data_IF_369306884365
#
_entry.id   IF_369306884365
#
_cell.length_a   1.000
_cell.length_b   1.000
_cell.length_c   1.000
_cell.angle_alpha   90.00
_cell.angle_beta   90.00
_cell.angle_gamma   90.00
#
_symmetry.space_group_name_H-M   'P 1'
#
loop_
_entity.id
_entity.type
_entity.pdbx_description
1 polymer ?
#
# COMPACT_ATOMS: atom_id res chain seq x y z
N UNK A 1 -17.82 -13.16 -25.87
CA UNK A 1 -16.98 -13.27 -25.06
C UNK A 1 -17.87 -13.54 -23.98
N UNK A 2 -17.61 -14.71 -22.81
CA UNK A 2 -18.06 -14.98 -21.89
C UNK A 2 -17.50 -14.51 -20.58
N UNK A 3 -18.53 -14.21 -19.73
CA UNK A 3 -17.92 -13.43 -18.35
C UNK A 3 -16.64 -14.00 -18.04
N UNK A 4 -16.35 -14.65 -17.91
CA UNK A 4 -14.61 -15.29 -17.52
C UNK A 4 -13.66 -15.22 -17.94
N UNK A 5 -13.92 -15.22 -19.21
CA UNK A 5 -12.67 -14.55 -20.38
C UNK A 5 -12.31 -12.80 -20.09
N UNK A 6 -13.25 -12.30 -19.80
CA UNK A 6 -13.15 -10.77 -19.54
C UNK A 6 -12.80 -10.86 -18.56
N UNK A 7 -13.00 -11.34 -17.03
CA UNK A 7 -12.29 -11.05 -16.05
C UNK A 7 -11.15 -11.69 -16.03
N UNK A 8 -10.30 -12.53 -16.91
CA UNK A 8 -9.44 -13.18 -16.67
C UNK A 8 -8.47 -11.89 -17.20
N UNK A 9 -8.59 -11.41 -18.39
CA UNK A 9 -8.12 -10.35 -19.16
C UNK A 9 -8.09 -9.51 -18.59
N UNK A 10 -8.70 -8.84 -17.82
CA UNK A 10 -9.18 -7.64 -17.01
C UNK A 10 -8.27 -8.05 -15.46
N UNK A 11 -7.95 -9.32 -14.83
CA UNK A 11 -7.21 -9.49 -13.93
C UNK A 11 -5.38 -9.13 -14.22
N UNK A 12 -5.56 -9.90 -16.15
CA UNK A 12 -3.90 -9.73 -16.64
C UNK A 12 -3.62 -8.31 -16.64
N UNK A 13 -4.74 -6.80 -16.94
CA UNK A 13 -4.42 -6.19 -16.78
C UNK A 13 -4.07 -4.67 -15.86
N UNK A 14 -5.20 -5.54 -14.47
CA UNK A 14 -4.87 -4.60 -13.73
C UNK A 14 -3.56 -5.26 -12.64
N UNK A 15 -3.11 -6.74 -12.79
CA UNK A 15 -2.09 -7.05 -12.11
C UNK A 15 -0.91 -6.39 -12.57
N UNK A 16 -0.40 -6.33 -14.57
CA UNK A 16 0.09 -4.96 -14.88
C UNK A 16 0.22 -3.90 -14.35
N UNK A 17 -0.77 -3.27 -13.96
CA UNK A 17 -1.03 -1.90 -13.76
C UNK A 17 -0.30 -2.17 -11.97
N UNK A 18 -0.51 -2.60 -11.53
CA UNK A 18 0.21 -2.90 -10.15
C UNK A 18 1.82 -3.09 -10.09
N UNK A 19 1.81 -3.81 -11.50
CA UNK A 19 3.25 -4.10 -11.60
C UNK A 19 3.82 -3.13 -11.45
N UNK A 20 3.49 -2.20 -12.49
CA UNK A 20 4.20 -0.84 -12.70
C UNK A 20 4.04 0.72 -11.68
N UNK A 21 3.07 0.54 -10.61
CA UNK A 21 2.83 1.02 -9.88
C UNK A 21 4.51 0.54 -8.62
N UNK A 22 4.18 -0.78 -8.34
CA UNK A 22 5.47 -1.56 -7.72
C UNK A 22 6.75 -0.64 -7.99
N UNK A 23 6.98 -0.85 -9.38
CA UNK A 23 8.26 -0.72 -10.24
C UNK A 23 8.40 0.96 -9.86
N UNK A 24 7.41 2.40 -9.90
CA UNK A 24 7.35 3.50 -9.33
C UNK A 24 7.59 3.56 -8.13
N UNK A 25 7.01 2.86 -7.24
CA UNK A 25 7.36 3.24 -5.69
C UNK A 25 9.35 2.51 -5.45
N UNK A 26 9.22 1.43 -6.46
CA UNK A 26 10.89 1.11 -6.01
C UNK A 26 11.62 2.01 -6.51
N UNK A 27 11.52 2.63 -7.69
CA UNK A 27 12.41 3.46 -8.34
C UNK A 27 12.53 4.79 -7.66
N UNK A 28 11.53 4.84 -6.96
CA UNK A 28 11.15 5.83 -6.28
C UNK A 28 12.22 6.10 -4.71
N UNK A 29 12.01 4.90 -4.35
CA UNK A 29 13.06 4.29 -3.24
C UNK A 29 14.44 4.06 -3.33
N UNK A 30 14.38 3.76 -4.34
CA UNK A 30 16.09 3.67 -4.69
C UNK A 30 16.72 5.33 -5.13
N UNK A 31 15.88 6.15 -5.33
CA UNK A 31 16.29 7.33 -5.55
C UNK A 31 16.23 7.96 -4.11
N UNK A 32 15.44 7.71 -3.40
CA UNK A 32 15.29 8.04 -1.20
C UNK A 32 16.34 7.55 -0.59
N UNK A 33 17.51 6.77 -1.45
CA UNK A 33 18.49 5.67 -0.23
C UNK A 33 19.13 6.42 0.67
N UNK A 34 18.66 6.26 1.99
CA UNK A 34 19.71 6.91 2.73
C UNK A 34 18.73 8.24 3.38
N UNK A 35 17.59 8.53 2.97
CA UNK A 35 17.07 10.21 3.46
C UNK A 35 15.72 9.27 4.52
N UNK A 36 16.31 9.50 5.54
CA UNK A 36 15.59 9.88 6.84
C UNK A 36 14.19 10.85 7.11
N UNK A 37 13.23 10.38 7.78
CA UNK A 37 11.90 11.06 7.19
C UNK A 37 11.65 10.79 8.71
N UNK A 38 10.15 11.34 9.50
CA UNK A 38 9.53 11.11 10.41
C UNK A 38 8.44 10.39 10.26
N UNK A 39 8.57 8.94 11.04
CA UNK A 39 7.87 8.36 10.99
C UNK A 39 6.72 8.67 11.94
N UNK A 40 5.07 7.96 11.39
CA UNK A 40 3.98 8.47 12.25
C UNK A 40 3.63 7.40 12.69
N UNK A 41 2.67 7.55 13.97
CA UNK A 41 1.53 6.40 14.44
C UNK A 41 0.75 7.56 15.29
N UNK A 42 -1.12 7.44 14.97
CA UNK A 42 -1.70 8.02 15.33
C UNK A 42 -1.59 9.63 15.47
N UNK A 43 -1.26 9.55 14.37
CA UNK A 43 -0.89 11.22 13.55
C UNK A 43 0.26 12.05 14.19
N UNK A 44 0.85 11.12 15.42
CA UNK A 44 1.83 11.66 15.97
C UNK A 44 3.49 11.02 15.63
N UNK A 45 4.31 12.42 15.82
CA UNK A 45 5.45 12.01 15.63
C UNK A 45 6.36 10.68 16.21
N UNK A 46 6.68 9.78 15.85
CA UNK A 46 6.98 8.52 16.33
C UNK A 46 8.26 8.03 16.12
N UNK A 47 8.80 7.87 15.79
CA UNK A 47 10.70 7.52 15.39
C UNK A 47 10.90 7.51 13.88
N UNK A 48 12.19 7.87 13.50
CA UNK A 48 12.71 8.16 12.76
C UNK A 48 12.75 6.42 11.67
N UNK A 49 12.37 6.77 10.52
CA UNK A 49 12.12 5.80 9.35
C UNK A 49 13.09 6.50 8.12
N UNK A 50 13.71 5.54 7.23
CA UNK A 50 14.13 6.04 5.83
C UNK A 50 13.10 5.93 5.23
N UNK A 51 12.69 6.93 4.19
CA UNK A 51 11.98 7.46 2.99
C UNK A 51 11.49 6.43 2.21
N UNK A 52 12.78 4.80 1.63
CA UNK A 52 12.52 3.88 1.08
C UNK A 52 11.78 2.91 1.78
N UNK A 53 12.44 2.68 3.35
CA UNK A 53 11.84 1.52 3.95
C UNK A 53 9.36 2.25 3.79
N UNK A 54 9.61 3.02 4.16
CA UNK A 54 8.21 3.59 3.68
C UNK A 54 7.83 3.64 2.37
N UNK A 55 8.24 3.32 0.96
CA UNK A 55 8.22 3.33 -0.21
C UNK A 55 7.65 2.39 -0.30
N UNK A 56 8.69 0.95 0.04
CA UNK A 56 8.12 -0.18 0.10
C UNK A 56 7.51 -1.27 0.53
N UNK A 57 6.98 -0.29 1.78
CA UNK A 57 6.01 -0.70 2.33
C UNK A 57 4.38 -0.90 2.06
N UNK A 58 4.53 -0.36 0.55
CA UNK A 58 3.92 -0.04 -0.59
C UNK A 58 3.70 -1.19 -1.73
N UNK A 59 4.73 -1.29 -1.24
CA UNK A 59 5.26 -2.94 -2.78
C UNK A 59 5.11 -3.82 -1.91
N UNK A 60 4.96 -3.97 -0.90
CA UNK A 60 4.71 -4.98 -0.10
C UNK A 60 3.24 -5.55 0.37
N UNK A 61 2.37 -4.16 -0.08
CA UNK A 61 0.98 -4.58 0.03
C UNK A 61 0.03 -4.87 -1.35
N UNK A 62 0.76 -3.92 -2.35
CA UNK A 62 0.08 -4.42 -3.60
C UNK A 62 0.93 -5.97 -4.24
N UNK A 63 2.06 -6.24 -3.23
CA UNK A 63 2.63 -7.81 -3.93
C UNK A 63 1.15 -8.88 -3.44
N UNK A 64 0.78 -8.36 -2.06
CA UNK A 64 -0.18 -8.91 -1.93
C UNK A 64 -1.54 -9.31 -2.32
N UNK A 65 -1.70 -7.61 -3.09
CA UNK A 65 -2.90 -7.80 -3.75
C UNK A 65 -2.79 -8.38 -5.65
N UNK A 66 -1.69 -8.59 -6.03
CA UNK A 66 -1.38 -9.39 -7.03
C UNK A 66 -1.54 -10.44 -7.08
N UNK A 67 -0.74 -11.02 -5.73
CA UNK A 67 -1.08 -12.48 -5.54
C UNK A 67 -2.54 -13.25 -5.34
N UNK A 68 -3.64 -12.21 -4.49
CA UNK A 68 -4.95 -12.36 -4.47
C UNK A 68 -5.21 -12.11 -6.27
N UNK A 69 -5.14 -11.67 -7.19
CA UNK A 69 -5.30 -11.65 -8.92
C UNK A 69 -4.81 -12.85 -9.76
N UNK A 70 -3.67 -13.65 -8.65
CA UNK A 70 -3.39 -14.25 -9.27
C UNK A 70 -3.96 -15.56 -8.83
N UNK A 71 -4.82 -15.90 -7.65
CA UNK A 71 -5.54 -17.05 -6.84
C UNK A 71 -6.71 -16.86 -7.81
N UNK A 72 -7.81 -15.69 -7.66
CA UNK A 72 -8.67 -15.20 -8.36
C UNK A 72 -8.59 -16.07 -9.85
N UNK A 73 -7.41 -15.66 -10.54
CA UNK A 73 -7.28 -15.99 -12.00
C UNK A 73 -7.51 -17.67 -11.69
N UNK A 74 -7.20 -18.54 -11.35
CA UNK A 74 -7.11 -19.55 -11.05
C UNK A 74 -8.36 -20.68 -11.38
N UNK A 75 -9.65 -19.90 -10.48
CA UNK A 75 -10.94 -20.12 -10.21
C UNK A 75 -11.47 -19.37 -11.75
N UNK A 76 -11.15 -18.46 -12.17
CA UNK A 76 -11.84 -17.17 -12.84
C UNK A 76 -11.59 -18.45 -14.56
N UNK A 77 -10.31 -19.29 -14.43
CA UNK A 77 -9.78 -19.82 -15.91
C UNK A 77 -10.90 -21.22 -15.94
N UNK A 78 -11.79 -21.17 -15.98
CA UNK A 78 -12.67 -22.46 -16.24
C UNK A 78 -13.43 -22.33 -17.28
N UNK A 79 -13.72 -22.70 -18.32
CA UNK A 79 -14.98 -22.60 -19.48
C UNK A 79 -16.22 -23.19 -19.21
N UNK A 80 -16.77 -22.02 -19.05
CA UNK A 80 -18.60 -22.58 -18.91
C UNK A 80 -19.01 -22.61 -20.40
N UNK A 81 -18.68 -22.66 -21.39
CA UNK A 81 -19.26 -22.41 -22.80
C UNK A 81 -19.52 -23.78 -23.43
N UNK A 82 -20.24 -24.53 -24.00
CA UNK A 82 -21.00 -25.91 -24.27
C UNK A 82 -21.65 -25.97 -22.93
N UNK A 83 -22.09 -25.40 -21.77
CA UNK A 83 -22.89 -25.77 -20.79
C UNK A 83 -24.89 -25.90 -20.81
N UNK A 84 -24.61 -24.93 -22.45
CA UNK A 84 -26.18 -24.77 -22.51
C UNK A 84 -27.05 -24.08 -21.69
N UNK A 85 -28.30 -23.85 -21.41
CA UNK A 85 -28.90 -23.26 -20.77
C UNK A 85 -29.18 -23.87 -19.15
N UNK A 86 -29.14 -25.36 -18.78
CA UNK A 86 -29.33 -25.97 -18.02
C UNK A 86 -28.60 -27.54 -17.78
N UNK A 87 -28.88 -28.59 -18.93
CA UNK A 87 -28.73 -29.78 -19.10
C UNK A 87 -27.71 -30.26 -20.13
N UNK A 88 -26.95 -29.14 -20.68
CA UNK A 88 -26.18 -29.68 -21.77
C UNK A 88 -26.47 -29.65 -23.00
N UNK A 89 -25.66 -30.46 -24.28
CA UNK A 89 -25.99 -30.56 -25.44
C UNK A 89 -26.03 -32.22 -25.88
N UNK A 90 -27.14 -32.08 -26.62
CA UNK A 90 -26.86 -33.46 -27.41
C UNK A 90 -26.33 -33.35 -28.47
N UNK A 91 -25.32 -32.19 -28.55
CA UNK A 91 -24.63 -32.19 -29.96
C UNK A 91 -22.88 -32.17 -29.62
N UNK A 92 -23.11 -33.04 -30.73
CA UNK A 92 -21.59 -33.57 -30.33
C UNK A 92 -20.24 -32.29 -30.16
N UNK A 93 -20.71 -31.37 -29.46
CA UNK A 93 -19.39 -30.34 -29.28
C UNK A 93 -18.61 -30.72 -28.30
N UNK A 94 -16.99 -30.58 -29.08
CA UNK A 94 -15.90 -30.47 -28.26
C UNK A 94 -15.65 -29.20 -27.38
N UNK A 95 -16.19 -29.58 -26.06
CA UNK A 95 -15.81 -28.83 -25.02
C UNK A 95 -14.27 -28.64 -24.80
N UNK A 96 -13.27 -29.60 -25.01
CA UNK A 96 -12.30 -29.22 -25.15
C UNK A 96 -11.50 -28.48 -25.97
N UNK A 97 -11.79 -29.40 -26.80
CA UNK A 97 -11.41 -28.11 -28.57
C UNK A 97 -10.88 -26.77 -27.95
N UNK A 98 -12.44 -26.27 -27.40
CA UNK A 98 -12.80 -24.67 -27.56
C UNK A 98 -12.06 -24.20 -26.28
N UNK A 99 -11.95 -24.83 -25.15
CA UNK A 99 -11.18 -24.65 -23.88
C UNK A 99 -9.67 -24.05 -24.35
N UNK A 100 -8.77 -25.24 -25.29
CA UNK A 100 -7.69 -24.92 -25.74
C UNK A 100 -7.30 -24.31 -26.20
N UNK A 101 -8.50 -23.49 -27.64
CA UNK A 101 -8.51 -22.63 -28.29
C UNK A 101 -8.63 -21.22 -27.33
N UNK A 102 -9.47 -20.93 -26.56
CA UNK A 102 -9.51 -19.98 -25.91
C UNK A 102 -8.49 -19.66 -24.74
N UNK A 103 -7.85 -20.52 -24.80
CA UNK A 103 -6.31 -20.65 -23.71
C UNK A 103 -7.02 -20.83 -21.81
N UNK A 104 -8.36 -21.73 -21.77
CA UNK A 104 -8.66 -21.81 -20.27
C UNK A 104 -7.96 -23.16 -19.99
N UNK A 105 -7.84 -23.26 -18.47
CA UNK A 105 -7.39 -24.22 -17.83
C UNK A 105 -8.46 -25.36 -17.58
N UNK A 106 -9.18 -25.06 -17.52
CA UNK A 106 -10.01 -26.10 -17.71
C UNK A 106 -11.99 -26.10 -18.28
N UNK A 107 -12.49 -27.02 -17.98
CA UNK A 107 -13.94 -26.95 -18.27
C UNK A 107 -14.69 -27.42 -17.29
N UNK A 108 -16.07 -26.60 -17.14
CA UNK A 108 -16.97 -26.64 -16.25
C UNK A 108 -17.21 -28.22 -16.22
N UNK A 109 -17.60 -28.57 -15.15
CA UNK A 109 -17.83 -30.45 -14.85
C UNK A 109 -19.15 -30.33 -14.79
N UNK A 110 -20.10 -29.27 -14.52
CA UNK A 110 -22.03 -29.86 -14.65
C UNK A 110 -22.25 -28.54 -15.25
N UNK A 111 -23.06 -28.58 -16.51
CA UNK A 111 -23.52 -27.72 -16.95
C UNK A 111 -24.33 -27.11 -16.10
N UNK A 112 -25.18 -27.41 -15.36
CA UNK A 112 -26.12 -26.35 -14.28
C UNK A 112 -25.59 -25.50 -13.79
N UNK A 113 -23.85 -26.02 -12.83
CA UNK A 113 -23.12 -24.61 -12.03
C UNK A 113 -22.52 -24.19 -13.36
N UNK A 114 -22.29 -24.09 -14.43
CA UNK A 114 -21.48 -23.55 -15.09
C UNK A 114 -22.41 -22.54 -15.76
N UNK A 115 -23.92 -22.89 -15.94
CA UNK A 115 -24.59 -21.41 -16.57
C UNK A 115 -24.99 -20.54 -15.72
N UNK A 116 -24.64 -21.25 -14.33
CA UNK A 116 -24.88 -20.21 -13.54
C UNK A 116 -23.97 -19.63 -12.38
N UNK A 117 -22.89 -19.75 -12.31
CA UNK A 117 -21.97 -19.60 -11.62
C UNK A 117 -21.27 -17.98 -11.74
N UNK A 118 -20.99 -17.58 -10.72
CA UNK A 118 -20.67 -15.93 -10.80
C UNK A 118 -19.88 -15.80 -9.19
N UNK A 119 -19.24 -16.89 -8.89
CA UNK A 119 -18.30 -17.26 -7.91
C UNK A 119 -17.08 -16.20 -7.70
N UNK A 120 -16.71 -16.42 -9.58
CA UNK A 120 -15.40 -16.04 -9.67
C UNK A 120 -15.89 -14.11 -9.81
N UNK A 121 -16.99 -14.31 -10.35
CA UNK A 121 -17.34 -12.28 -9.87
C UNK A 121 -17.42 -11.99 -8.89
N UNK A 122 -17.76 -12.65 -7.59
CA UNK A 122 -17.72 -12.10 -6.27
C UNK A 122 -16.55 -11.56 -5.91
N UNK A 123 -15.39 -13.23 -6.33
CA UNK A 123 -13.85 -12.93 -6.18
C UNK A 123 -13.87 -11.86 -6.90
N UNK A 124 -13.19 -11.80 -7.85
CA UNK A 124 -12.56 -10.81 -8.41
C UNK A 124 -13.16 -9.19 -7.61
N UNK A 125 -14.74 -9.09 -7.95
CA UNK A 125 -15.43 -7.43 -7.06
C UNK A 125 -14.48 -7.39 -5.78
N UNK A 126 -14.62 -8.42 -5.25
CA UNK A 126 -13.86 -8.54 -3.35
C UNK A 126 -12.52 -8.50 -3.90
N UNK A 127 -11.28 -8.76 -4.67
CA UNK A 127 -9.87 -7.89 -5.22
C UNK A 127 -10.07 -6.84 -5.43
N UNK A 128 -10.94 -6.72 -6.39
CA UNK A 128 -10.51 -5.03 -6.64
C UNK A 128 -11.08 -3.75 -5.42
N UNK A 129 -11.87 -4.13 -4.57
CA UNK A 129 -12.78 -3.75 -3.76
C UNK A 129 -11.08 -3.29 -2.75
N UNK A 130 -10.47 -4.78 -2.43
CA UNK A 130 -9.30 -4.24 -1.48
C UNK A 130 -8.13 -3.87 -2.15
N UNK A 131 -7.89 -3.93 -3.13
CA UNK A 131 -6.79 -2.92 -4.14
C UNK A 131 -7.21 -1.72 -4.13
N UNK A 132 -8.31 -1.27 -4.42
CA UNK A 132 -9.15 0.18 -4.25
C UNK A 132 -8.36 0.47 -2.65
N UNK A 133 -9.13 0.07 -2.01
CA UNK A 133 -8.76 0.49 -0.33
C UNK A 133 -7.09 0.70 0.03
N UNK A 134 -6.11 -0.33 -0.47
CA UNK A 134 -5.32 0.13 -0.50
C UNK A 134 -4.08 1.38 -1.51
N UNK A 135 -4.86 1.27 -2.49
CA UNK A 135 -4.92 2.78 -3.17
C UNK A 135 -5.36 4.12 -2.49
N UNK A 136 -7.06 3.45 -2.11
CA UNK A 136 -6.85 5.30 -1.03
C UNK A 136 -6.10 5.35 0.05
N UNK A 137 -5.95 4.14 0.89
CA UNK A 137 -4.75 4.26 1.79
C UNK A 137 -3.65 5.25 1.77
N UNK A 138 -3.06 4.59 0.63
CA UNK A 138 -1.51 5.33 -0.20
C UNK A 138 -2.25 6.82 -0.58
N UNK A 139 -3.18 7.18 -1.14
CA UNK A 139 -3.84 8.25 -1.46
C UNK A 139 -3.93 9.84 -0.26
N UNK A 140 -4.44 8.77 0.75
CA UNK A 140 -4.87 9.61 1.97
C UNK A 140 -3.71 10.07 2.65
N UNK A 141 -2.45 8.76 2.95
CA UNK A 141 -1.86 9.14 3.17
C UNK A 141 -0.02 10.35 2.61
N UNK A 142 -1.03 10.26 1.51
CA UNK A 142 0.17 11.04 0.57
C UNK A 142 0.07 12.35 0.25
N UNK A 143 -1.82 12.29 0.26
CA UNK A 143 -2.42 13.73 0.77
C UNK A 143 -2.18 14.81 1.39
N UNK A 144 -1.87 14.17 2.69
CA UNK A 144 -1.69 14.34 3.82
C UNK A 144 0.39 14.90 4.19
N UNK A 145 0.50 14.47 3.22
CA UNK A 145 2.02 14.30 2.99
C UNK A 145 2.39 15.75 2.23
N UNK A 146 1.23 16.04 1.29
CA UNK A 146 1.77 16.98 0.34
C UNK A 146 0.91 18.59 0.99
N UNK A 147 0.01 18.68 2.15
CA UNK A 147 -0.19 19.51 2.75
C UNK A 147 0.67 20.56 3.02
N UNK A 148 0.10 21.96 3.30
CA UNK A 148 1.06 23.07 3.80
C UNK A 148 1.66 22.83 4.91
N UNK A 149 0.91 22.02 5.95
CA UNK A 149 1.61 22.08 7.19
C UNK A 149 2.50 20.69 7.39
N UNK A 150 2.83 19.84 6.64
CA UNK A 150 3.87 18.51 6.56
C UNK A 150 4.64 18.97 5.54
N UNK A 151 4.59 19.15 4.35
CA UNK A 151 5.28 19.65 2.86
C UNK A 151 6.17 18.70 2.74
N UNK A 152 5.67 17.52 3.15
CA UNK A 152 7.06 16.60 3.10
C UNK A 152 7.15 16.17 1.45
N UNK A 153 5.88 15.65 0.78
CA UNK A 153 5.93 15.70 -0.83
C UNK A 153 5.52 17.27 -1.82
N UNK A 154 6.43 17.06 -2.82
CA UNK A 154 5.52 17.95 -3.92
C UNK A 154 5.39 16.84 -5.02
N UNK A 155 4.13 16.79 -5.19
CA UNK A 155 3.47 16.14 -6.47
C UNK A 155 3.71 17.03 -7.87
N UNK A 156 3.84 15.82 -8.49
CA UNK A 156 3.86 16.53 -10.00
C UNK A 156 3.15 17.08 -10.74
N UNK A 157 3.02 18.55 -11.39
CA UNK A 157 2.25 19.82 -11.33
C UNK A 157 0.90 18.99 -12.29
N UNK A 158 1.41 18.06 -12.92
CA UNK A 158 0.12 17.43 -13.93
C UNK A 158 -0.59 16.69 -13.00
N UNK A 159 -0.71 16.35 -12.38
CA UNK A 159 -1.14 15.61 -11.43
C UNK A 159 -2.18 16.51 -10.13
N UNK A 160 -1.78 17.99 -10.44
CA UNK A 160 -2.37 19.09 -9.79
C UNK A 160 -3.51 19.44 -10.36
N UNK A 161 -4.57 20.23 -9.48
CA UNK A 161 -5.23 21.35 -10.43
C UNK A 161 -5.12 22.96 -9.45
N UNK A 162 -5.27 23.96 -10.00
CA UNK A 162 -4.91 25.80 -9.76
C UNK A 162 -6.38 25.68 -9.53
N UNK A 163 -6.77 26.30 -8.31
CA UNK A 163 -7.92 27.13 -7.78
C UNK A 163 -8.20 28.22 -8.65
N UNK A 164 -9.44 28.51 -9.23
CA UNK A 164 -9.85 29.34 -10.20
C UNK A 164 -10.13 30.69 -9.00
N UNK A 165 -10.09 30.57 -7.91
CA UNK A 165 -10.50 31.67 -6.70
C UNK A 165 -9.19 32.08 -6.01
N UNK A 166 -8.68 31.06 -5.96
CA UNK A 166 -7.46 31.19 -4.98
C UNK A 166 -5.74 31.03 -5.75
N UNK A 167 -5.05 31.97 -6.21
CA UNK A 167 -3.98 31.71 -7.29
C UNK A 167 -3.06 30.84 -6.30
N UNK A 168 -3.11 31.30 -5.29
CA UNK A 168 -1.50 30.35 -4.51
C UNK A 168 -2.04 29.08 -4.43
N UNK A 169 -3.46 28.42 -4.78
CA UNK A 169 -3.68 26.91 -4.47
C UNK A 169 -3.65 25.96 -5.24
N UNK A 170 -2.50 24.91 -4.85
CA UNK A 170 -2.75 23.94 -5.73
C UNK A 170 -3.13 22.71 -4.82
N UNK A 171 -4.02 21.07 -5.56
CA UNK A 171 -4.81 20.68 -5.16
C UNK A 171 -3.95 19.61 -5.35
N UNK A 172 -4.41 18.65 -4.70
CA UNK A 172 -3.84 17.08 -5.06
C UNK A 172 -4.96 16.30 -5.22
N UNK A 173 -5.51 16.71 -6.65
CA UNK A 173 -7.35 15.87 -7.07
C UNK A 173 -6.92 14.74 -7.38
N UNK A 174 -5.79 14.13 -8.63
CA UNK A 174 -5.61 13.33 -8.41
C UNK A 174 -5.56 12.27 -7.00
N UNK A 175 -5.03 12.76 -6.57
CA UNK A 175 -4.94 11.57 -5.09
C UNK A 175 -6.41 11.57 -4.36
N UNK A 176 -7.22 13.00 -4.18
CA UNK A 176 -8.37 12.91 -3.90
C UNK A 176 -9.23 12.04 -4.86
N UNK A 177 -9.29 11.94 -5.81
CA UNK A 177 -10.42 11.32 -6.86
C UNK A 177 -10.12 9.94 -6.57
N UNK A 178 -8.57 9.13 -6.37
CA UNK A 178 -8.78 7.54 -6.11
C UNK A 178 -8.52 7.34 -4.88
N UNK A 179 -8.80 8.33 -3.99
CA UNK A 179 -9.81 8.48 -2.73
C UNK A 179 -10.68 8.19 -2.80
N UNK A 180 -11.67 9.07 -2.92
CA UNK A 180 -13.30 8.84 -3.47
C UNK A 180 -13.55 7.70 -4.64
N UNK A 181 -13.16 7.38 -5.67
CA UNK A 181 -13.16 6.45 -6.84
C UNK A 181 -13.37 4.86 -6.11
N UNK A 182 -12.73 4.94 -5.19
CA UNK A 182 -12.46 3.73 -3.90
C UNK A 182 -13.81 2.86 -3.37
N UNK A 183 -14.70 3.54 -3.15
CA UNK A 183 -16.22 3.93 -2.58
C UNK A 183 -17.11 2.71 -4.02
N UNK A 184 -16.80 2.98 -4.75
CA UNK A 184 -17.65 2.85 -5.61
C UNK A 184 -17.33 1.26 -6.35
N UNK A 185 -16.12 0.69 -6.53
CA UNK A 185 -15.64 -0.51 -6.04
C UNK A 185 -15.74 -1.52 -5.14
N UNK A 186 -16.23 -0.96 -3.90
CA UNK A 186 -16.60 -1.72 -2.49
C UNK A 186 -18.03 -1.49 -2.40
N UNK A 187 -18.96 -0.81 -3.19
CA UNK A 187 -20.63 -0.87 -3.50
C UNK A 187 -20.51 -2.01 -4.68
N UNK A 188 -20.12 -1.80 -5.82
CA UNK A 188 -20.19 -3.00 -6.51
C UNK A 188 -19.99 -4.12 -6.11
N UNK A 189 -19.44 -4.52 -5.17
CA UNK A 189 -18.71 -5.76 -4.54
C UNK A 189 -20.02 -6.13 -3.76
N UNK A 190 -20.49 -5.50 -3.06
CA UNK A 190 -21.53 -5.58 -2.00
C UNK A 190 -22.79 -5.61 -3.07
N UNK A 191 -23.24 -4.99 -3.80
CA UNK A 191 -24.11 -5.17 -5.20
C UNK A 191 -24.19 -6.41 -5.84
N UNK A 192 -23.02 -7.23 -5.98
CA UNK A 192 -23.28 -8.25 -6.64
C UNK A 192 -23.69 -9.82 -5.70
N UNK A 193 -22.78 -9.51 -4.54
CA UNK A 193 -23.07 -10.33 -3.43
C UNK A 193 -25.04 -10.11 -3.22
N UNK A 194 -25.36 -9.25 -2.65
CA UNK A 194 -26.96 -9.06 -2.69
C UNK A 194 -27.44 -9.32 -4.27
N UNK A 195 -27.00 -9.48 -4.96
CA UNK A 195 -27.67 -9.54 -6.80
C UNK A 195 -27.56 -11.12 -6.46
N UNK A 196 -26.85 -11.99 -5.88
CA UNK A 196 -26.72 -13.51 -6.03
C UNK A 196 -27.27 -14.08 -4.56
N UNK A 197 -27.70 -14.04 -3.54
CA UNK A 197 -28.05 -14.45 -2.20
C UNK A 197 -29.31 -15.02 -2.42
N UNK A 198 -30.67 -14.41 -3.76
CA UNK A 198 -31.66 -15.69 -3.50
C UNK A 198 -31.46 -16.46 -4.74
N UNK A 199 -30.78 -16.68 -5.86
CA UNK A 199 -31.37 -17.41 -7.03
C UNK A 199 -31.01 -18.62 -6.64
N UNK A 200 -32.27 -18.97 -7.10
CA UNK A 200 -32.53 -20.97 -7.32
C UNK A 200 -31.05 -21.20 -8.32
N UNK A 201 -30.08 -22.39 -8.38
CA UNK A 201 -29.66 -22.86 -9.20
C UNK A 201 -29.98 -23.19 -10.80
N UNK A 202 -29.13 -22.42 -11.80
CA UNK A 202 -29.17 -22.75 -13.34
C UNK A 202 -29.39 -20.70 -13.65
N UNK A 203 -29.61 -20.53 -14.81
CA UNK A 203 -29.68 -19.32 -15.46
C UNK A 203 -30.83 -18.94 -14.99
N UNK A 204 -30.65 -17.62 -14.24
CA UNK A 204 -32.13 -16.61 -14.27
C UNK A 204 -31.65 -15.12 -15.16
N UNK A 205 -32.72 -14.14 -15.47
CA UNK A 205 -32.10 -13.01 -16.12
C UNK A 205 -31.96 -12.05 -15.05
N UNK A 206 -31.63 -12.40 -13.83
CA UNK A 206 -31.17 -11.65 -12.31
C UNK A 206 -29.31 -11.29 -12.88
N UNK A 207 -28.64 -12.48 -13.62
CA UNK A 207 -27.30 -12.85 -13.50
C UNK A 207 -26.45 -11.61 -14.55
N UNK A 208 -27.61 -11.09 -15.45
CA UNK A 208 -27.41 -9.60 -16.37
C UNK A 208 -26.43 -8.65 -16.07
N UNK A 209 -27.32 -8.43 -14.58
CA UNK A 209 -26.95 -7.11 -13.63
C UNK A 209 -25.68 -7.28 -13.20
N UNK A 210 -24.52 -8.38 -13.54
CA UNK A 210 -23.40 -8.39 -12.89
C UNK A 210 -22.81 -7.45 -13.42
N UNK A 211 -23.01 -7.57 -15.36
CA UNK A 211 -22.05 -6.74 -15.86
C UNK A 211 -21.56 -5.70 -15.37
N UNK A 212 -22.98 -4.74 -15.22
CA UNK A 212 -22.20 -3.21 -15.12
C UNK A 212 -21.56 -2.95 -14.04
N UNK A 213 -22.11 -3.15 -12.65
CA UNK A 213 -21.16 -3.69 -11.38
C UNK A 213 -19.54 -3.82 -11.46
N UNK A 214 -19.35 -5.42 -12.35
CA UNK A 214 -18.18 -5.99 -12.83
C UNK A 214 -17.20 -4.67 -13.64
N UNK A 215 -18.11 -4.23 -14.44
CA UNK A 215 -16.99 -3.60 -15.51
C UNK A 215 -17.07 -1.93 -15.30
N UNK A 216 -17.44 -1.13 -14.35
CA UNK A 216 -17.76 0.08 -13.61
C UNK A 216 -16.28 -0.59 -12.90
N UNK A 217 -16.44 -1.41 -11.78
CA UNK A 217 -15.54 -1.86 -10.83
C UNK A 217 -13.33 -2.18 -11.88
N UNK A 218 -13.69 -2.66 -12.62
CA UNK A 218 -12.42 -3.25 -13.55
C UNK A 218 -12.16 -1.73 -14.32
N UNK A 219 -13.39 -0.23 -14.44
CA UNK A 219 -12.26 0.55 -15.89
C UNK A 219 -11.89 1.24 -14.57
N UNK A 220 -12.97 1.48 -13.19
CA UNK A 220 -12.69 2.36 -11.97
C UNK A 220 -11.14 2.07 -11.43
N UNK A 221 -10.64 0.93 -11.42
CA UNK A 221 -9.36 0.19 -11.08
C UNK A 221 -8.19 0.66 -11.99
N UNK A 222 -8.36 0.11 -13.30
CA UNK A 222 -7.78 0.58 -14.58
C UNK A 222 -7.34 1.83 -14.59
N UNK A 223 -8.64 3.05 -14.19
CA UNK A 223 -8.06 4.52 -14.34
C UNK A 223 -7.37 5.03 -13.25
N UNK A 224 -7.54 4.33 -11.89
CA UNK A 224 -6.68 4.87 -10.47
C UNK A 224 -5.56 4.41 -11.12
N UNK A 225 -5.21 2.60 -11.64
CA UNK A 225 -3.84 2.55 -11.78
C UNK A 225 -2.80 3.01 -12.42
N UNK A 226 -3.66 3.48 -14.05
CA UNK A 226 -3.27 4.36 -14.95
C UNK A 226 -2.37 6.11 -14.36
N UNK A 227 -3.07 6.13 -13.14
CA UNK A 227 -2.46 7.74 -12.91
C UNK A 227 -1.63 7.43 -11.68
N UNK A 228 -1.41 6.48 -10.97
CA UNK A 228 -1.06 6.12 -9.57
C UNK A 228 0.98 5.83 -9.95
N UNK A 229 0.92 5.23 -11.24
CA UNK A 229 2.23 4.78 -11.49
C UNK A 229 2.72 6.03 -12.05
N UNK A 230 2.14 6.82 -13.01
CA UNK A 230 3.22 8.46 -13.19
C UNK A 230 3.20 9.32 -11.90
N UNK A 231 2.37 9.18 -11.14
CA UNK A 231 2.05 10.10 -10.18
C UNK A 231 3.17 10.18 -9.07
N UNK A 232 3.33 8.89 -8.91
CA UNK A 232 4.46 8.61 -8.12
C UNK A 232 6.21 8.30 -8.68
N UNK A 233 5.92 8.33 -9.64
CA UNK A 233 7.57 8.16 -10.30
C UNK A 233 7.69 9.74 -10.95
N UNK A 234 7.05 10.56 -10.58
CA UNK A 234 7.43 12.31 -10.56
C UNK A 234 7.12 12.65 -9.16
N UNK A 235 7.11 12.25 -8.37
CA UNK A 235 7.21 13.00 -6.79
C UNK A 235 8.28 13.03 -6.26
N UNK A 236 8.60 13.70 -5.33
CA UNK A 236 9.85 14.16 -4.85
C UNK A 236 9.84 14.47 -3.33
N UNK A 237 10.38 14.14 -2.13
CA UNK A 237 10.33 14.48 -1.18
C UNK A 237 11.26 16.54 -1.20
N UNK A 238 10.49 17.25 -0.12
CA UNK A 238 11.06 18.35 0.06
C UNK A 238 12.27 17.92 0.92
N UNK A 239 13.23 18.20 0.79
CA UNK A 239 14.62 17.26 1.64
C UNK A 239 14.75 18.63 2.62
N UNK A 240 14.33 19.65 2.40
CA UNK A 240 14.76 20.83 3.41
C UNK A 240 13.37 21.01 4.46
N UNK A 241 12.15 21.08 4.12
CA UNK A 241 11.34 20.92 4.72
C UNK A 241 10.89 19.51 5.98
N UNK A 242 11.44 18.44 5.47
CA UNK A 242 11.63 17.11 6.26
C UNK A 242 12.98 17.13 7.39
N UNK A 243 14.29 18.18 7.24
CA UNK A 243 15.22 18.55 7.62
C UNK A 243 14.64 19.14 8.92
N UNK A 244 13.85 20.47 8.99
CA UNK A 244 13.25 21.46 9.81
C UNK A 244 12.39 20.41 10.55
N UNK A 245 11.71 19.39 10.07
CA UNK A 245 10.57 18.76 11.14
C UNK A 245 11.27 17.14 11.82
N UNK A 246 12.50 16.85 11.37
CA UNK A 246 12.56 15.54 12.02
C UNK A 246 13.51 15.78 13.14
N UNK A 247 14.15 17.54 13.38
CA UNK A 247 14.75 17.11 14.57
C UNK A 247 13.92 17.44 15.87
N UNK A 248 12.28 17.70 15.50
CA UNK A 248 11.90 18.55 16.18
C UNK A 248 10.70 16.84 16.74
N UNK A 249 11.02 17.16 18.03
CA UNK A 249 9.75 15.51 18.71
C UNK A 249 10.50 14.27 19.14
N UNK A 250 11.93 14.42 19.40
CA UNK A 250 12.68 13.42 20.03
C UNK A 250 12.52 11.96 19.59
N UNK A 251 12.93 11.96 18.03
CA UNK A 251 12.15 10.82 17.53
C UNK A 251 13.11 9.92 18.13
N UNK A 252 14.03 10.02 18.44
CA UNK A 252 15.84 9.32 19.03
C UNK A 252 15.22 8.22 20.15
N UNK A 253 14.39 9.49 21.20
CA UNK A 253 14.37 8.62 22.25
C UNK A 253 13.88 7.22 22.62
N UNK A 254 13.46 6.55 21.95
CA UNK A 254 13.11 5.30 21.54
C UNK A 254 14.69 4.49 21.82
N UNK A 255 15.37 4.80 20.34
CA UNK A 255 16.91 4.53 20.53
C UNK A 255 17.65 4.73 21.77
N UNK A 256 17.53 5.64 22.38
CA UNK A 256 18.43 6.08 23.68
C UNK A 256 17.43 5.00 24.69
N UNK A 257 16.12 4.54 24.93
CA UNK A 257 15.43 3.89 25.90
C UNK A 257 16.41 1.91 25.73
N UNK A 258 16.62 2.14 24.09
CA UNK A 258 16.81 0.67 24.11
C UNK A 258 18.07 0.40 24.43
N UNK A 259 18.79 1.78 24.07
CA UNK A 259 20.98 1.69 24.89
C UNK A 259 20.78 1.37 25.64
N UNK A 260 19.94 1.93 27.00
CA UNK A 260 19.97 1.59 28.64
C UNK A 260 19.69 0.40 28.68
N UNK A 261 18.20 -0.26 27.90
CA UNK A 261 18.04 -1.71 27.94
C UNK A 261 19.46 -2.71 27.70
N UNK A 262 19.83 -2.30 26.56
CA UNK A 262 21.01 -3.08 25.82
C UNK A 262 22.05 -2.90 27.32
N UNK A 263 22.75 -2.07 27.80
CA UNK A 263 23.44 -1.84 29.33
C UNK A 263 22.81 -2.28 30.23
N UNK A 264 21.46 -3.39 30.27
CA UNK A 264 21.30 -4.15 31.65
C UNK A 264 20.09 -3.32 32.13
N UNK A 265 19.27 -2.12 31.86
CA UNK A 265 18.80 -1.24 32.86
C UNK A 265 17.68 -1.72 32.45
N UNK A 266 16.67 -2.23 33.58
CA UNK A 266 15.20 -2.75 33.15
C UNK A 266 14.26 -1.68 32.56
N UNK A 267 13.57 -2.09 31.62
CA UNK A 267 12.33 -1.55 30.41
C UNK A 267 11.72 -0.42 31.00
N UNK A 268 11.11 -0.66 32.46
CA UNK A 268 10.78 0.79 33.12
C UNK A 268 11.43 1.48 33.76
N UNK A 269 12.29 1.42 34.01
CA UNK A 269 13.67 2.56 34.27
C UNK A 269 13.92 3.20 33.11
N UNK A 270 14.43 2.85 32.51
CA UNK A 270 15.02 3.19 30.97
C UNK A 270 13.89 4.05 30.65
N UNK A 271 12.71 3.96 30.13
CA UNK A 271 11.16 4.14 30.04
C UNK A 271 11.92 5.66 31.01
N UNK A 272 11.52 5.38 32.36
CA UNK A 272 10.93 6.69 32.53
C UNK A 272 12.14 7.71 32.96
N UNK A 273 13.64 7.06 32.88
CA UNK A 273 15.01 7.96 32.58
C UNK A 273 14.83 8.64 31.20
N UNK A 274 14.57 8.28 30.03
CA UNK A 274 14.22 8.82 29.43
C UNK A 274 13.00 9.60 29.11
N UNK A 275 11.83 9.40 29.50
CA UNK A 275 10.71 10.32 30.02
C UNK A 275 11.07 11.62 30.43
N UNK A 276 12.07 11.55 31.62
CA UNK A 276 12.57 12.72 32.17
C UNK A 276 13.43 13.61 31.26
N UNK A 277 14.52 13.11 30.47
CA UNK A 277 15.81 13.55 29.76
C UNK A 277 14.83 14.32 28.14
N UNK A 278 13.48 13.64 28.03
CA UNK A 278 12.72 14.68 27.11
C UNK A 278 11.75 15.69 27.37
N UNK A 279 11.17 15.35 28.63
CA UNK A 279 10.47 16.47 29.68
C UNK A 279 11.48 17.92 29.61
N UNK A 280 12.67 17.11 29.96
CA UNK A 280 13.85 18.36 29.79
C UNK A 280 14.12 19.04 28.87
N UNK A 281 14.55 18.27 27.73
CA UNK A 281 14.69 18.58 26.41
C UNK A 281 13.60 19.91 26.13
N UNK A 282 12.37 19.25 26.04
CA UNK A 282 11.08 20.10 25.80
C UNK A 282 11.32 21.24 26.34
N UNK A 283 11.05 21.47 27.83
CA UNK A 283 11.55 22.70 28.36
C UNK A 283 11.99 23.68 28.01
N UNK A 284 13.70 23.15 27.59
CA UNK A 284 14.40 24.07 27.09
C UNK A 284 14.42 24.64 25.36
N UNK A 285 13.42 23.74 24.89
CA UNK A 285 13.39 23.90 23.68
C UNK A 285 14.26 23.53 22.43
N UNK A 286 15.29 22.23 22.84
CA UNK A 286 16.30 21.53 22.41
C UNK A 286 16.11 20.27 22.06
N UNK A 287 16.71 19.86 21.04
CA UNK A 287 16.80 18.37 20.75
C UNK A 287 17.32 17.56 21.92
N UNK A 288 16.75 16.24 22.16
CA UNK A 288 17.16 15.59 23.01
C UNK A 288 18.99 15.35 22.71
N UNK A 289 19.33 15.36 21.97
CA UNK A 289 21.03 15.55 21.84
C UNK A 289 21.93 16.43 22.01
N UNK A 290 20.97 17.55 22.20
CA UNK A 290 21.90 19.14 22.66
C UNK A 290 22.01 18.67 24.46
N UNK A 291 21.20 18.35 24.81
CA UNK A 291 21.62 17.84 26.99
C UNK A 291 22.89 18.08 26.82
N UNK A 292 23.00 18.64 27.88
CA UNK A 292 24.94 18.38 28.43
C UNK A 292 24.98 17.00 29.16
N UNK A 293 26.21 16.19 28.99
CA UNK A 293 26.43 15.13 29.85
C UNK A 293 26.11 15.03 31.25
N UNK A 294 26.29 16.08 31.96
CA UNK A 294 26.12 16.88 33.16
C UNK A 294 24.09 16.26 33.58
N UNK A 295 23.83 16.74 32.41
CA UNK A 295 22.17 16.71 32.29
C UNK A 295 21.58 15.36 32.53
N UNK A 296 22.53 14.35 31.46
CA UNK A 296 22.04 12.97 31.19
C UNK A 296 22.84 12.50 32.72
N UNK A 297 23.95 12.65 33.20
CA UNK A 297 24.35 12.05 34.34
C UNK A 297 23.45 12.34 35.57
N UNK A 298 22.89 13.32 36.10
CA UNK A 298 22.04 13.43 36.76
C UNK A 298 21.04 12.05 37.01
N UNK A 299 19.90 11.90 35.64
CA UNK A 299 19.17 11.37 35.41
C UNK A 299 19.52 9.76 35.42
N UNK A 300 21.01 9.13 35.15
CA UNK A 300 21.51 8.12 35.27
C UNK A 300 23.31 8.47 34.86
N UNK A 301 23.10 7.63 36.06
CA UNK A 301 24.58 7.92 36.23
C UNK A 301 25.65 7.29 35.88
N UNK A 302 25.27 6.28 34.96
CA UNK A 302 25.84 5.32 34.01
C UNK A 302 25.89 5.69 32.51
N UNK A 303 26.12 7.01 32.72
CA UNK A 303 25.71 7.77 31.40
C UNK A 303 27.39 7.84 30.65
N UNK A 304 27.21 7.84 29.68
CA UNK A 304 28.63 7.40 28.89
C UNK A 304 28.63 7.64 27.42
N UNK A 305 29.69 7.56 26.41
CA UNK A 305 29.66 8.10 25.24
C UNK A 305 28.71 7.37 24.51
N UNK A 306 28.62 6.06 24.67
CA UNK A 306 28.08 5.02 23.75
C UNK A 306 26.93 4.98 23.97
N UNK A 307 25.80 5.53 25.09
CA UNK A 307 24.75 5.76 24.89
C UNK A 307 24.46 7.25 23.95
N UNK A 308 25.62 8.21 23.89
CA UNK A 308 25.17 9.21 23.42
C UNK A 308 25.46 8.83 21.77
N UNK A 309 25.87 7.92 21.38
CA UNK A 309 25.84 7.19 20.32
C UNK A 309 24.54 7.08 19.36
N UNK A 310 23.58 6.55 21.02
CA UNK A 310 22.01 5.98 20.45
C UNK A 310 21.24 7.81 19.84
N UNK A 311 21.82 9.34 20.17
CA UNK A 311 21.26 9.88 19.93
C UNK A 311 21.03 10.40 18.52
N UNK A 312 19.97 11.59 17.42
CA UNK A 312 19.96 11.68 16.53
C UNK A 312 19.47 10.91 15.99
N UNK A 313 18.74 11.43 14.90
CA UNK A 313 17.65 10.34 14.13
C UNK A 313 17.93 9.80 13.14
N UNK A 314 19.34 10.01 12.46
CA UNK A 314 20.08 9.07 11.98
C UNK A 314 20.84 8.36 12.42
N UNK A 315 20.94 8.35 13.32
CA UNK A 315 22.36 7.40 14.17
C UNK A 315 20.79 6.23 15.20
N UNK A 316 19.67 6.86 15.25
CA UNK A 316 18.45 5.83 15.71
C UNK A 316 18.38 4.95 14.89
N UNK A 317 18.22 5.69 13.31
CA UNK A 317 17.74 4.38 12.21
C UNK A 317 18.33 3.46 12.25
N UNK A 318 19.99 3.55 11.90
CA UNK A 318 21.05 2.78 11.91
C UNK A 318 21.17 1.41 12.98
N UNK A 319 21.18 1.56 14.05
CA UNK A 319 20.40 0.83 15.20
C UNK A 319 19.41 -0.29 15.26
N UNK A 320 18.03 0.48 14.02
CA UNK A 320 17.31 -0.76 14.28
C UNK A 320 17.50 -2.08 13.19
N UNK A 321 18.15 -2.68 14.01
CA UNK A 321 19.01 -4.41 13.07
C UNK A 321 18.09 -5.37 12.90
N UNK A 322 16.85 -5.23 13.64
CA UNK A 322 15.91 -6.40 13.10
C UNK A 322 15.68 -6.30 11.51
N UNK A 323 15.11 -7.95 11.41
CA UNK A 323 14.67 -8.58 10.01
C UNK A 323 13.52 -7.60 9.59
N UNK A 324 13.83 -6.61 8.46
CA UNK A 324 12.72 -6.13 7.66
C UNK A 324 12.28 -4.64 8.31
N UNK A 325 13.41 -4.20 9.09
CA UNK A 325 13.24 -2.92 10.02
C UNK A 325 14.36 -1.81 8.70
N UNK A 326 14.14 -0.54 9.43
CA UNK A 326 14.63 0.72 8.16
C UNK A 326 16.18 0.57 8.55
N UNK A 327 16.81 -0.24 9.13
CA UNK A 327 18.34 0.00 9.06
C UNK A 327 18.72 0.23 7.66
N UNK A 328 19.86 0.88 7.06
CA UNK A 328 19.81 1.31 5.97
C UNK A 328 20.59 -0.45 4.91
N UNK A 329 20.88 -1.18 6.26
CA UNK A 329 21.44 -2.41 5.57
C UNK A 329 20.49 -3.36 5.13
N UNK A 330 19.53 -3.08 5.82
CA UNK A 330 18.00 -4.05 5.91
C UNK A 330 16.92 -3.16 4.46
N UNK A 331 17.17 -2.07 4.61
CA UNK A 331 16.60 -1.45 3.77
C UNK A 331 17.01 -2.05 2.27
N UNK A 332 18.08 -1.86 2.40
CA UNK A 332 19.26 -2.06 0.84
C UNK A 332 19.16 -3.49 0.44
N UNK A 333 19.02 -4.79 1.58
CA UNK A 333 18.65 -5.84 1.24
C UNK A 333 16.89 -6.46 0.54
N UNK A 334 16.31 -5.38 1.11
CA UNK A 334 14.44 -5.25 0.32
C UNK A 334 14.70 -5.18 -0.63
N UNK A 335 15.39 -3.60 -1.47
CA UNK A 335 15.69 -2.54 -2.64
C UNK A 335 16.23 -3.99 -3.42
N UNK A 336 17.15 -4.93 -3.12
CA UNK A 336 17.27 -6.29 -4.14
C UNK A 336 16.33 -7.29 -4.23
N UNK A 337 15.80 -7.18 -3.07
CA UNK A 337 14.59 -8.10 -3.33
C UNK A 337 13.81 -7.98 -4.27
N UNK A 338 13.19 -6.48 -3.88
CA UNK A 338 12.28 -6.01 -4.39
C UNK A 338 12.83 -5.94 -6.57
N UNK A 339 14.15 -5.26 -6.53
CA UNK A 339 14.77 -5.29 -7.80
C UNK A 339 14.31 -6.75 -8.63
N UNK A 340 14.83 -8.06 -8.28
CA UNK A 340 14.51 -9.05 -8.69
C UNK A 340 13.30 -9.78 -8.89
N UNK A 341 12.33 -9.33 -7.85
CA UNK A 341 11.16 -9.93 -7.90
C UNK A 341 10.24 -8.94 -9.51
N UNK A 342 10.75 -7.59 -9.24
CA UNK A 342 10.43 -6.78 -10.25
C UNK A 342 10.87 -6.82 -12.03
N UNK A 343 11.93 -7.16 -11.97
CA UNK A 343 12.83 -7.54 -13.54
C UNK A 343 11.45 -8.48 -14.41
#
# INVERSE_FOLDING_TARGET
MCSSDLCRRAIDRIDHGLLELQRAFLGFAIREQGFVIPGYTHMRRAQPVLASHQLLAWCEKFDRDRQRLADCRKRTNILPLGSGAIAGSSLPIDREHVQKSLGFEGVAANSLDGASDRDFVCELAFVLSLTAVHLSQWAEEWTIYSTQEFGFLVLPEGFCTGSSIMPQKINPDVLELVRGKSARTIGNAQAILVLLKGLPTAYNRDLQEDKETIFDSIDTLEAMLGVAAPLVAGTKFDHARVATTIERGHLDATSLMEALIAQGVPQRTAHETVGHLVRRAMTKGVALAELSDQEFLKEYAGWNGSLRGALGSSRAVERMASFGSTAPARVADQIAIWQRRLA
#
